data_IF_297609662028
#
_entry.id   IF_297609662028
#
_cell.length_a   1.000
_cell.length_b   1.000
_cell.length_c   1.000
_cell.angle_alpha   90.00
_cell.angle_beta   90.00
_cell.angle_gamma   90.00
#
_symmetry.space_group_name_H-M   'P 1'
#
loop_
_entity.id
_entity.type
_entity.pdbx_description
1 polymer ?
#
# COMPACT_ATOMS: atom_id res chain seq x y z
N UNK A 1 -0.28 -13.86 -18.94
CA UNK A 1 -0.80 -13.13 -19.91
C UNK A 1 0.19 -12.26 -20.95
N UNK A 2 -0.53 -12.79 -21.78
CA UNK A 2 0.07 -12.01 -23.23
C UNK A 2 0.18 -10.32 -23.17
N UNK A 3 1.27 -9.37 -23.69
CA UNK A 3 1.27 -8.07 -24.09
C UNK A 3 -0.66 -7.32 -23.90
N UNK A 4 -1.12 -7.78 -24.51
CA UNK A 4 -2.92 -7.77 -24.95
C UNK A 4 -3.46 -7.95 -23.92
N UNK A 5 -3.61 -9.00 -22.73
CA UNK A 5 -4.38 -8.59 -21.29
C UNK A 5 -3.59 -7.38 -20.23
N UNK A 6 -2.02 -7.32 -20.18
CA UNK A 6 -1.87 -6.49 -19.43
C UNK A 6 -2.13 -4.61 -19.84
N UNK A 7 -2.52 -4.76 -20.75
CA UNK A 7 -3.18 -3.26 -21.84
C UNK A 7 -4.83 -3.34 -21.04
N UNK A 8 -5.55 -4.15 -20.99
CA UNK A 8 -7.02 -4.15 -20.88
C UNK A 8 -7.36 -4.14 -18.96
N UNK A 9 -6.01 -4.65 -17.82
CA UNK A 9 -6.17 -4.81 -16.92
C UNK A 9 -5.67 -3.15 -16.44
N UNK A 10 -4.99 -2.28 -17.06
CA UNK A 10 -4.43 -1.00 -16.59
C UNK A 10 -6.12 -0.36 -17.11
N UNK A 11 -6.66 -0.05 -17.91
CA UNK A 11 -7.40 0.36 -18.31
C UNK A 11 -8.60 0.45 -17.62
N UNK A 12 -8.92 -0.87 -16.80
CA UNK A 12 -10.18 -1.25 -15.84
C UNK A 12 -9.72 -0.41 -14.18
N UNK A 13 -8.25 -0.57 -14.08
CA UNK A 13 -7.99 -0.18 -13.20
C UNK A 13 -7.91 1.41 -12.88
N UNK A 14 -7.42 2.02 -14.04
CA UNK A 14 -7.16 3.56 -14.38
C UNK A 14 -9.09 3.84 -14.01
N UNK A 15 -9.71 3.43 -14.21
CA UNK A 15 -11.21 4.00 -14.14
C UNK A 15 -11.61 3.72 -12.73
N UNK A 16 -11.46 2.45 -12.11
CA UNK A 16 -11.05 2.29 -11.10
C UNK A 16 -10.47 3.21 -10.04
N UNK A 17 -9.52 4.15 -10.16
CA UNK A 17 -8.52 5.02 -9.94
C UNK A 17 -9.88 6.28 -10.08
N UNK A 18 -9.89 6.44 -10.83
CA UNK A 18 -10.93 7.84 -11.78
C UNK A 18 -12.32 7.35 -10.56
N UNK A 19 -12.89 6.71 -10.47
CA UNK A 19 -13.59 6.35 -9.49
C UNK A 19 -13.58 6.31 -8.43
N UNK A 20 -13.06 6.00 -7.55
CA UNK A 20 -12.60 6.39 -6.26
C UNK A 20 -12.22 7.75 -5.73
N UNK A 21 -10.90 8.13 -6.64
CA UNK A 21 -10.60 10.01 -7.18
C UNK A 21 -12.11 10.28 -6.82
N UNK A 22 -13.07 10.41 -7.74
CA UNK A 22 -14.74 10.88 -7.88
C UNK A 22 -15.13 10.95 -6.35
N UNK A 23 -15.57 9.59 -6.21
CA UNK A 23 -15.98 9.01 -4.62
C UNK A 23 -15.26 9.99 -3.28
N UNK A 24 -13.76 9.81 -3.31
CA UNK A 24 -13.11 10.82 -2.42
C UNK A 24 -13.00 12.27 -2.34
N UNK A 25 -13.29 12.88 -3.46
CA UNK A 25 -13.35 14.14 -3.68
C UNK A 25 -14.91 14.47 -3.36
N UNK A 26 -16.02 13.87 -3.47
CA UNK A 26 -17.42 13.96 -3.56
C UNK A 26 -17.71 14.17 -2.02
N UNK A 27 -17.28 12.87 -1.18
CA UNK A 27 -17.50 12.21 0.31
C UNK A 27 -16.51 12.82 0.86
N UNK A 28 -15.29 12.96 0.83
CA UNK A 28 -14.58 13.90 1.69
C UNK A 28 -15.13 14.72 2.73
N UNK A 29 -16.10 15.40 2.85
CA UNK A 29 -16.82 16.10 4.03
C UNK A 29 -17.54 14.88 4.86
N UNK A 30 -18.11 14.07 4.23
CA UNK A 30 -19.03 13.20 4.92
C UNK A 30 -18.45 12.29 5.42
N UNK A 31 -17.04 11.88 5.34
CA UNK A 31 -16.63 10.91 5.98
C UNK A 31 -15.74 11.41 6.99
N UNK A 32 -15.73 12.97 7.00
CA UNK A 32 -14.69 13.65 8.24
C UNK A 32 -15.38 13.76 8.79
N UNK A 33 -16.89 14.21 8.64
CA UNK A 33 -17.67 14.25 9.60
C UNK A 33 -18.54 12.51 10.45
N UNK A 34 -18.20 11.70 9.95
CA UNK A 34 -18.70 10.67 10.34
C UNK A 34 -17.39 10.27 11.38
N UNK A 35 -16.47 10.78 10.60
CA UNK A 35 -15.01 10.21 12.20
C UNK A 35 -14.96 11.41 12.96
N UNK A 36 -15.81 12.05 13.60
CA UNK A 36 -16.17 13.47 14.32
C UNK A 36 -14.69 14.40 14.12
N UNK A 37 -14.29 14.96 12.90
CA UNK A 37 -13.45 15.33 12.95
C UNK A 37 -13.49 17.40 13.69
N UNK A 38 -12.88 17.33 14.52
CA UNK A 38 -13.13 18.50 15.45
C UNK A 38 -13.74 19.74 14.20
N UNK A 39 -14.41 20.68 14.34
CA UNK A 39 -14.55 21.91 13.48
C UNK A 39 -13.42 22.73 13.23
N UNK A 40 -12.55 22.94 14.21
CA UNK A 40 -11.33 23.82 14.37
C UNK A 40 -10.62 23.53 12.87
N UNK A 41 -10.08 22.21 13.03
CA UNK A 41 -9.31 21.50 11.71
C UNK A 41 -10.22 21.06 10.39
N UNK A 42 -11.26 20.98 10.47
CA UNK A 42 -12.05 20.60 9.63
C UNK A 42 -12.07 21.19 7.87
N UNK A 43 -11.77 22.43 7.77
CA UNK A 43 -11.90 22.60 6.55
C UNK A 43 -10.50 22.55 5.55
N UNK A 44 -9.10 22.10 6.74
CA UNK A 44 -8.31 21.98 6.46
C UNK A 44 -8.00 20.44 5.90
N UNK A 45 -8.43 19.50 6.94
CA UNK A 45 -8.65 18.25 6.43
C UNK A 45 -9.91 17.57 5.07
N UNK A 46 -10.39 18.65 4.84
CA UNK A 46 -11.27 18.20 3.89
C UNK A 46 -10.29 18.98 2.80
N UNK A 47 -9.73 20.06 2.62
CA UNK A 47 -8.57 20.29 1.58
C UNK A 47 -7.37 19.22 1.84
N UNK A 48 -6.65 18.61 2.36
CA UNK A 48 -6.02 18.01 2.48
C UNK A 48 -6.58 16.42 2.04
N UNK A 49 -7.49 15.81 2.33
CA UNK A 49 -8.53 14.56 1.36
C UNK A 49 -8.16 14.77 0.34
N UNK A 50 -8.94 16.05 -0.20
CA UNK A 50 -9.58 15.85 -1.21
C UNK A 50 -7.96 16.02 -2.20
N UNK A 51 -7.23 16.74 -2.19
CA UNK A 51 -5.78 16.67 -2.63
C UNK A 51 -5.23 15.14 -2.52
N UNK A 52 -5.16 14.76 -1.37
CA UNK A 52 -4.75 13.04 -1.11
C UNK A 52 -5.68 12.53 -2.56
N UNK A 53 -7.15 12.28 -2.09
CA UNK A 53 -7.98 11.48 -3.00
C UNK A 53 -7.27 11.76 -5.03
N UNK A 54 -6.96 12.90 -5.55
CA UNK A 54 -6.48 13.06 -6.53
C UNK A 54 -4.97 12.70 -6.83
N UNK A 55 -4.43 11.81 -5.66
CA UNK A 55 -3.17 10.90 -6.17
C UNK A 55 -3.83 9.21 -5.76
N UNK A 56 -4.80 9.02 -5.78
CA UNK A 56 -5.43 7.69 -6.06
C UNK A 56 -4.77 6.91 -7.35
N UNK A 57 -5.22 7.90 -8.30
CA UNK A 57 -4.96 7.32 -9.58
C UNK A 57 -3.25 7.11 -9.88
N UNK A 58 -2.20 7.94 -9.18
CA UNK A 58 -1.25 7.45 -9.22
C UNK A 58 -0.66 6.40 -8.76
N UNK A 59 -1.23 6.23 -7.58
CA UNK A 59 -0.88 5.42 -6.16
C UNK A 59 -1.37 3.94 -6.80
N UNK A 60 -2.64 3.96 -7.52
CA UNK A 60 -3.55 2.45 -7.64
C UNK A 60 -2.56 2.30 -9.33
N UNK A 61 -2.06 2.76 -10.25
CA UNK A 61 -1.47 2.82 -11.39
C UNK A 61 -0.12 2.32 -10.86
N UNK A 62 0.75 2.82 -9.61
CA UNK A 62 1.70 2.07 -9.55
C UNK A 62 1.58 0.92 -8.51
N UNK A 63 0.86 0.76 -7.64
CA UNK A 63 0.26 -0.54 -7.15
C UNK A 63 0.18 -1.90 -8.23
N UNK A 64 -0.72 -1.57 -9.57
CA UNK A 64 -0.99 -2.09 -10.74
C UNK A 64 0.83 -2.55 -11.14
N UNK A 65 1.15 -1.75 -11.84
CA UNK A 65 2.18 -1.72 -12.66
C UNK A 65 3.41 -2.43 -12.08
N UNK A 66 3.77 -1.94 -10.57
CA UNK A 66 4.53 -2.85 -9.28
C UNK A 66 3.92 -4.46 -9.31
N UNK A 67 2.74 -4.70 -9.34
CA UNK A 67 2.42 -5.99 -9.45
C UNK A 67 2.93 -7.03 -10.55
N UNK A 68 2.57 -6.71 -11.40
CA UNK A 68 3.24 -6.63 -13.00
C UNK A 68 4.65 -7.05 -13.14
N UNK A 69 5.19 -6.56 -12.71
CA UNK A 69 6.65 -6.17 -12.82
C UNK A 69 6.69 -7.88 -11.48
N UNK A 70 6.38 -7.60 -10.13
CA UNK A 70 6.18 -8.71 -9.73
C UNK A 70 6.43 -10.00 -10.26
N UNK A 71 5.06 -9.94 -11.14
CA UNK A 71 4.77 -11.41 -11.53
C UNK A 71 5.76 -11.92 -12.70
N UNK A 72 6.13 -10.89 -13.13
CA UNK A 72 6.97 -11.22 -14.18
C UNK A 72 8.72 -11.23 -13.50
N UNK A 73 8.50 -11.08 -12.29
CA UNK A 73 9.91 -12.13 -11.44
C UNK A 73 10.86 -10.60 -11.25
N UNK A 74 10.59 -9.56 -11.67
CA UNK A 74 11.52 -8.15 -11.31
C UNK A 74 10.71 -7.33 -9.84
N UNK A 75 11.64 -8.06 -8.77
CA UNK A 75 10.91 -7.04 -7.38
C UNK A 75 11.79 -5.94 -7.25
N UNK A 76 13.01 -5.65 -7.83
CA UNK A 76 14.10 -4.63 -7.56
C UNK A 76 13.46 -3.23 -8.43
N UNK A 77 13.05 -3.46 -9.62
CA UNK A 77 12.61 -2.05 -10.02
C UNK A 77 11.08 -1.45 -9.52
N UNK A 78 10.20 -2.18 -9.07
CA UNK A 78 8.89 -1.69 -8.22
C UNK A 78 10.17 -0.57 -6.74
N UNK A 79 10.91 -1.61 -6.36
CA UNK A 79 11.60 -1.19 -4.97
C UNK A 79 11.99 0.53 -5.08
N UNK A 80 13.11 0.16 -6.14
CA UNK A 80 13.43 1.30 -7.04
C UNK A 80 12.97 2.71 -7.06
N UNK A 81 11.95 2.45 -7.59
CA UNK A 81 10.97 3.78 -8.08
C UNK A 81 10.27 3.90 -6.95
N UNK A 82 9.95 3.39 -5.92
CA UNK A 82 9.51 3.42 -5.01
C UNK A 82 10.02 4.27 -3.81
N UNK A 83 11.30 3.88 -3.91
CA UNK A 83 12.27 4.48 -3.01
C UNK A 83 12.91 6.20 -3.38
N UNK A 84 13.12 6.01 -4.97
CA UNK A 84 13.28 7.26 -4.94
C UNK A 84 12.09 8.28 -5.09
N UNK A 85 10.56 7.36 -5.44
CA UNK A 85 9.60 8.58 -5.06
C UNK A 85 9.54 8.79 -3.96
N UNK A 86 10.22 8.15 -2.17
CA UNK A 86 10.13 8.50 -1.19
C UNK A 86 10.94 9.73 -0.97
N UNK A 87 12.05 9.22 -1.76
CA UNK A 87 12.99 10.70 -1.31
C UNK A 87 12.29 12.06 -2.21
N UNK A 88 12.06 11.83 -3.27
CA UNK A 88 11.06 12.81 -4.27
C UNK A 88 10.25 13.27 -3.02
N UNK A 89 9.03 12.77 -2.08
CA UNK A 89 8.46 13.01 -1.46
C UNK A 89 8.83 13.79 0.02
N UNK A 90 9.69 13.33 0.44
CA UNK A 90 10.57 13.93 1.47
C UNK A 90 11.03 15.33 0.95
N UNK A 91 12.14 15.70 -0.03
CA UNK A 91 12.48 17.06 -0.67
C UNK A 91 11.00 17.72 -1.20
N UNK A 92 9.91 17.24 -1.44
CA UNK A 92 8.80 17.95 -2.03
C UNK A 92 8.21 18.67 -0.62
N UNK A 93 7.81 17.96 0.36
CA UNK A 93 7.49 18.08 1.72
C UNK A 93 8.13 19.31 2.39
N UNK A 94 9.53 19.34 2.19
CA UNK A 94 10.48 20.33 2.79
C UNK A 94 10.37 21.98 1.58
N UNK A 95 10.21 21.32 0.72
CA UNK A 95 10.27 22.91 -0.29
C UNK A 95 8.74 23.19 -0.08
N UNK A 96 7.57 22.14 -0.04
CA UNK A 96 6.57 23.22 0.10
C UNK A 96 5.84 23.40 1.40
N UNK A 97 6.38 23.07 2.26
CA UNK A 97 6.46 23.69 3.77
C UNK A 97 7.11 24.44 4.17
N UNK A 98 9.12 24.76 4.02
CA UNK A 98 9.75 25.43 4.37
C UNK A 98 9.80 26.74 3.34
N UNK A 99 9.36 26.57 2.06
CA UNK A 99 10.06 27.51 1.17
C UNK A 99 8.46 28.44 0.66
N UNK A 100 7.84 27.28 0.09
CA UNK A 100 6.34 27.87 -0.03
C UNK A 100 5.15 27.83 0.95
N UNK A 101 5.85 27.67 2.24
CA UNK A 101 4.52 27.85 3.46
C UNK A 101 3.54 27.59 3.23
N UNK A 102 2.91 26.25 2.38
CA UNK A 102 1.86 25.79 1.95
C UNK A 102 1.01 25.17 3.41
N UNK A 103 1.61 24.86 4.35
CA UNK A 103 0.30 24.08 5.72
C UNK A 103 0.53 22.36 5.37
N UNK A 104 -0.67 22.47 5.58
CA UNK A 104 -1.34 20.70 5.81
C UNK A 104 -1.22 20.26 3.99
N UNK A 105 -1.84 21.54 3.25
CA UNK A 105 -1.81 21.29 2.02
C UNK A 105 -0.78 20.67 0.84
N UNK A 106 0.57 21.12 1.84
CA UNK A 106 1.35 21.10 1.20
C UNK A 106 2.29 19.38 1.29
N UNK A 107 2.01 18.66 2.02
CA UNK A 107 2.59 17.44 2.27
C UNK A 107 1.38 16.60 1.65
N UNK A 108 0.55 16.71 0.85
CA UNK A 108 -0.63 16.25 -0.33
C UNK A 108 -0.13 16.45 -1.42
N UNK A 109 0.37 18.13 -1.48
CA UNK A 109 0.73 17.81 -2.83
C UNK A 109 2.27 17.21 -3.06
N UNK A 110 3.03 17.41 -1.91
CA UNK A 110 4.23 16.35 -2.16
C UNK A 110 4.16 14.81 -2.72
N UNK A 111 2.68 14.40 -1.67
CA UNK A 111 2.41 12.88 -1.48
C UNK A 111 1.72 12.78 -3.31
N UNK A 112 0.90 13.52 -3.74
CA UNK A 112 0.79 13.53 -5.27
C UNK A 112 1.60 13.44 -6.22
N UNK A 113 2.70 14.69 -6.18
CA UNK A 113 3.97 14.49 -7.29
C UNK A 113 4.49 13.34 -6.58
N UNK A 114 5.59 12.90 -5.75
CA UNK A 114 5.98 12.07 -5.63
C UNK A 114 5.36 10.92 -5.77
N UNK A 115 4.10 10.14 -5.81
CA UNK A 115 3.86 9.14 -6.74
C UNK A 115 3.45 9.35 -7.86
N UNK A 116 3.00 10.39 -8.53
CA UNK A 116 3.17 10.60 -9.96
C UNK A 116 4.37 10.40 -10.66
N UNK A 117 5.59 10.67 -9.91
CA UNK A 117 6.66 10.55 -10.68
C UNK A 117 6.92 9.30 -10.41
N UNK A 118 6.52 8.31 -9.48
CA UNK A 118 6.90 6.90 -9.47
C UNK A 118 6.21 6.16 -10.16
N UNK A 119 4.80 6.60 -10.50
CA UNK A 119 4.09 6.19 -11.75
C UNK A 119 4.23 6.12 -13.08
N UNK A 120 4.63 7.07 -13.24
CA UNK A 120 5.39 7.51 -14.62
C UNK A 120 6.61 6.96 -14.84
N UNK A 121 7.26 6.90 -13.73
CA UNK A 121 8.79 6.12 -13.69
C UNK A 121 8.27 4.32 -14.40
N UNK A 122 7.75 4.17 -13.30
CA UNK A 122 7.23 2.34 -13.82
C UNK A 122 6.19 2.05 -15.10
N UNK A 123 6.28 3.01 -15.43
CA UNK A 123 5.46 3.02 -16.47
C UNK A 123 5.88 3.47 -17.64
N UNK A 124 7.16 4.15 -18.11
CA UNK A 124 8.05 4.41 -18.81
C UNK A 124 9.02 2.85 -18.82
N UNK A 125 9.53 2.43 -17.85
CA UNK A 125 9.91 1.04 -17.55
C UNK A 125 9.40 0.01 -17.93
N UNK A 126 8.29 -0.45 -17.76
CA UNK A 126 7.42 -1.18 -18.84
C UNK A 126 7.10 -0.95 -19.96
N UNK A 127 7.30 0.26 -20.66
CA UNK A 127 6.83 0.06 -22.07
C UNK A 127 7.85 0.09 -22.82
N UNK A 128 9.12 -0.01 -22.37
CA UNK A 128 10.79 0.19 -22.58
C UNK A 128 10.89 -1.61 -22.89
N UNK A 129 10.24 -1.93 -22.17
CA UNK A 129 10.11 -3.74 -22.22
C UNK A 129 10.41 -4.55 -23.59
N UNK A 130 11.38 -5.36 -23.90
CA UNK A 130 10.86 -6.27 -25.17
C UNK A 130 9.98 -6.67 -25.09
N UNK A 131 8.70 -7.23 -26.14
CA UNK A 131 8.04 -8.10 -26.57
C UNK A 131 8.59 -9.08 -25.91
N UNK A 132 7.54 -9.93 -25.42
CA UNK A 132 6.04 -10.12 -25.04
C UNK A 132 5.40 -9.35 -23.97
N UNK A 133 6.46 -8.55 -23.01
CA UNK A 133 6.18 -8.10 -22.10
C UNK A 133 6.17 -6.99 -21.57
N UNK A 134 6.09 -5.70 -22.91
CA UNK A 134 5.59 -4.32 -23.46
C UNK A 134 4.60 -4.17 -22.88
N UNK A 135 4.38 -2.86 -22.11
CA UNK A 135 3.27 -2.59 -21.79
C UNK A 135 2.69 -1.95 -22.84
N UNK A 136 1.40 -2.20 -23.69
CA UNK A 136 0.93 -1.97 -25.29
C UNK A 136 -0.28 -1.15 -25.03
N UNK A 137 -0.83 0.26 -25.13
CA UNK A 137 -2.20 0.43 -24.77
C UNK A 137 -3.34 0.30 -26.04
N UNK A 138 -3.72 -1.30 -26.38
CA UNK A 138 -4.53 -1.38 -26.99
C UNK A 138 -5.79 -0.92 -26.60
N UNK A 139 -6.97 -0.74 -27.36
CA UNK A 139 -8.25 -0.23 -27.28
C UNK A 139 -9.10 -1.62 -27.50
N UNK A 140 -8.58 -2.47 -28.31
CA UNK A 140 -9.93 -3.33 -28.86
C UNK A 140 -10.27 -4.42 -28.41
N UNK A 141 -9.51 -5.38 -27.40
CA UNK A 141 -9.49 -6.96 -26.76
C UNK A 141 -9.66 -6.33 -25.19
N UNK A 142 -11.20 -6.25 -24.72
CA UNK A 142 -11.23 -6.34 -23.40
C UNK A 142 -11.96 -7.79 -22.97
N UNK A 143 -11.02 -8.60 -22.56
CA UNK A 143 -11.74 -10.00 -21.59
C UNK A 143 -12.47 -9.87 -20.46
N UNK A 144 -13.73 -9.55 -20.71
CA UNK A 144 -14.49 -9.89 -19.51
C UNK A 144 -14.15 -11.12 -18.49
N UNK A 145 -13.71 -12.08 -19.19
CA UNK A 145 -12.90 -13.66 -18.24
C UNK A 145 -12.05 -13.19 -16.92
N UNK A 146 -11.30 -12.72 -17.92
CA UNK A 146 -9.86 -12.29 -17.25
C UNK A 146 -9.93 -11.10 -15.91
N UNK A 147 -10.79 -10.01 -16.24
CA UNK A 147 -11.25 -8.90 -15.44
C UNK A 147 -12.30 -10.34 -14.30
N UNK A 148 -13.19 -10.81 -14.31
CA UNK A 148 -13.83 -11.69 -13.85
C UNK A 148 -12.96 -12.46 -12.31
N UNK A 149 -12.30 -13.22 -13.37
CA UNK A 149 -11.00 -13.91 -12.65
C UNK A 149 -10.20 -12.91 -11.58
N UNK A 150 -9.86 -11.56 -11.80
CA UNK A 150 -9.12 -10.68 -11.12
C UNK A 150 -10.26 -10.35 -9.92
N UNK A 151 -11.43 -9.94 -10.10
CA UNK A 151 -12.11 -9.63 -9.20
C UNK A 151 -12.95 -10.92 -8.13
N UNK A 152 -12.66 -11.85 -8.24
CA UNK A 152 -12.74 -13.21 -7.59
C UNK A 152 -11.54 -13.16 -6.40
N UNK A 153 -9.82 -12.81 -6.78
CA UNK A 153 -9.10 -12.71 -5.92
C UNK A 153 -9.03 -11.59 -5.13
N UNK A 154 -9.39 -10.21 -5.79
CA UNK A 154 -9.54 -8.77 -5.50
C UNK A 154 -10.36 -8.70 -4.53
N UNK A 155 -11.74 -8.93 -4.57
CA UNK A 155 -13.04 -8.66 -3.89
C UNK A 155 -12.43 -9.41 -2.87
N UNK A 156 -12.09 -10.25 -2.37
CA UNK A 156 -11.81 -11.17 -0.94
C UNK A 156 -11.19 -10.43 -0.37
N UNK A 157 -9.79 -10.25 -0.82
CA UNK A 157 -8.71 -9.29 -0.21
C UNK A 157 -8.94 -8.16 -0.25
N UNK A 158 -9.72 -7.61 -0.93
CA UNK A 158 -10.35 -5.87 -0.36
C UNK A 158 -11.01 -6.33 0.93
N UNK A 159 -11.92 -7.05 1.08
CA UNK A 159 -13.18 -7.29 2.09
C UNK A 159 -12.10 -7.63 3.35
N UNK A 160 -11.15 -8.46 2.83
CA UNK A 160 -10.12 -8.80 4.26
C UNK A 160 -9.34 -7.74 5.00
N UNK A 161 -8.98 -6.69 3.85
CA UNK A 161 -8.37 -6.00 4.19
C UNK A 161 -9.26 -4.19 4.70
N UNK A 162 -10.88 -4.42 4.59
CA UNK A 162 -11.59 -3.50 5.48
C UNK A 162 -11.94 -4.04 6.59
N UNK A 163 -11.92 -5.05 6.57
CA UNK A 163 -12.70 -5.99 8.09
C UNK A 163 -10.87 -5.72 9.60
N UNK A 164 -10.03 -5.48 8.77
CA UNK A 164 -8.71 -5.72 9.38
C UNK A 164 -8.73 -4.23 9.78
N UNK A 165 -9.05 -3.26 9.06
CA UNK A 165 -8.43 -1.45 8.85
C UNK A 165 -10.08 -1.09 9.72
N UNK A 166 -11.14 -1.88 9.78
CA UNK A 166 -12.24 -1.61 10.94
C UNK A 166 -11.92 -2.15 12.19
N UNK A 167 -11.68 -3.03 12.27
CA UNK A 167 -10.90 -3.68 13.71
C UNK A 167 -9.99 -2.68 14.47
N UNK A 168 -9.01 -2.20 13.74
CA UNK A 168 -8.38 -1.08 14.70
C UNK A 168 -8.72 0.50 14.62
N UNK A 169 -10.09 0.81 13.77
CA UNK A 169 -10.72 1.89 14.07
C UNK A 169 -11.59 1.75 15.17
N UNK A 170 -12.31 0.17 15.54
CA UNK A 170 -13.04 -0.02 16.52
C UNK A 170 -12.28 0.44 18.00
N UNK A 171 -10.88 -0.85 18.05
CA UNK A 171 -9.80 -0.80 18.80
C UNK A 171 -9.57 0.83 19.02
N UNK A 172 -8.73 1.82 18.81
CA UNK A 172 -8.62 2.76 18.49
C UNK A 172 -9.45 3.82 19.15
N UNK A 173 -11.09 3.84 18.83
CA UNK A 173 -11.70 4.30 19.66
C UNK A 173 -12.22 3.93 21.14
N UNK A 174 -12.31 2.81 21.20
CA UNK A 174 -11.54 2.36 22.44
C UNK A 174 -10.94 2.77 23.66
N UNK A 175 -9.37 2.62 22.81
CA UNK A 175 -8.73 3.65 23.62
C UNK A 175 -8.75 4.93 23.75
N UNK A 176 -9.34 5.62 22.94
CA UNK A 176 -9.70 6.69 23.20
C UNK A 176 -10.21 7.54 24.52
N UNK A 177 -10.99 6.40 24.56
CA UNK A 177 -11.92 6.36 25.98
C UNK A 177 -11.22 6.43 26.87
N UNK A 178 -9.89 5.92 27.42
CA UNK A 178 -9.47 5.51 28.19
C UNK A 178 -8.48 6.35 29.14
N UNK A 179 -8.31 7.77 28.22
CA UNK A 179 -7.87 9.17 28.40
C UNK A 179 -6.20 8.75 27.30
N UNK A 180 -5.74 10.36 27.62
CA UNK A 180 -4.44 11.08 26.94
C UNK A 180 -3.46 9.87 27.24
N UNK A 181 -2.84 9.53 28.30
CA UNK A 181 -1.81 8.31 28.46
C UNK A 181 -1.88 6.93 28.11
N UNK A 182 -3.21 6.64 28.27
CA UNK A 182 -3.28 5.38 27.30
C UNK A 182 -3.48 5.54 25.71
N UNK A 183 -3.84 6.64 25.30
CA UNK A 183 -3.57 6.97 23.63
C UNK A 183 -1.80 7.51 23.40
N UNK A 184 -1.24 7.53 24.04
CA UNK A 184 0.18 8.10 24.22
C UNK A 184 0.66 7.08 24.20
N UNK A 185 0.83 5.82 25.49
CA UNK A 185 1.03 4.20 25.65
C UNK A 185 0.87 4.09 24.42
N UNK A 186 -0.39 3.72 23.73
CA UNK A 186 -0.70 2.81 22.56
C UNK A 186 0.03 3.29 21.74
N UNK A 187 0.20 4.82 21.08
CA UNK A 187 0.80 5.11 19.78
C UNK A 187 2.13 4.59 19.96
N UNK A 188 2.82 4.79 20.71
CA UNK A 188 4.16 4.14 21.04
C UNK A 188 4.27 2.73 20.60
N UNK A 189 3.84 2.16 21.46
CA UNK A 189 3.00 0.00 20.99
C UNK A 189 2.89 0.13 19.50
N UNK A 190 1.94 0.98 19.14
CA UNK A 190 1.76 1.03 17.59
C UNK A 190 2.94 1.22 16.15
N UNK A 191 3.80 2.13 17.11
CA UNK A 191 4.93 2.47 16.17
C UNK A 191 6.00 1.30 16.61
N UNK A 192 6.03 0.48 18.15
CA UNK A 192 7.21 -0.78 18.01
C UNK A 192 6.71 -2.06 16.95
N UNK A 193 4.95 -2.34 17.20
CA UNK A 193 4.70 -3.49 16.76
C UNK A 193 5.11 -3.21 15.23
N UNK A 194 4.59 -2.10 14.48
CA UNK A 194 4.94 -1.57 13.03
C UNK A 194 6.56 -2.28 12.35
N UNK A 195 7.30 -1.77 13.33
CA UNK A 195 8.61 -2.44 13.13
C UNK A 195 8.74 -3.84 13.12
N UNK A 196 8.23 -4.47 13.76
CA UNK A 196 8.09 -5.82 13.76
C UNK A 196 7.51 -6.98 12.48
N UNK A 197 6.58 -5.76 12.56
CA UNK A 197 5.56 -6.18 11.39
C UNK A 197 6.00 -6.53 9.93
N UNK A 198 6.73 -5.37 9.71
CA UNK A 198 6.80 -5.37 8.29
C UNK A 198 7.61 -6.06 7.49
N UNK A 199 8.76 -7.14 7.80
CA UNK A 199 9.27 -7.83 7.78
C UNK A 199 8.65 -9.44 7.21
N UNK A 200 7.48 -9.01 8.15
CA UNK A 200 6.37 -10.13 8.23
C UNK A 200 5.64 -10.20 7.14
N UNK A 201 4.99 -8.90 6.81
CA UNK A 201 4.40 -8.44 5.72
C UNK A 201 5.38 -8.83 3.99
N UNK A 202 6.39 -8.19 3.95
CA UNK A 202 7.60 -8.57 3.34
C UNK A 202 7.42 -9.53 2.64
N UNK A 203 7.80 -10.57 3.49
CA UNK A 203 7.85 -12.29 3.31
C UNK A 203 6.73 -12.58 2.72
N UNK A 204 5.39 -12.25 3.43
CA UNK A 204 4.14 -12.66 2.87
C UNK A 204 4.05 -12.30 1.46
N UNK A 205 4.13 -11.12 0.53
CA UNK A 205 4.67 -10.42 -0.52
C UNK A 205 5.60 -11.47 -1.72
N UNK A 206 6.41 -11.34 -0.59
CA UNK A 206 7.65 -12.49 -1.59
C UNK A 206 6.61 -14.02 -1.68
N UNK A 207 6.61 -14.71 -0.95
CA UNK A 207 5.70 -15.82 -1.03
C UNK A 207 4.68 -15.81 -1.89
N UNK A 208 3.87 -14.80 -2.13
CA UNK A 208 2.49 -14.55 -2.69
C UNK A 208 3.03 -14.58 -4.08
N UNK A 209 4.33 -13.67 -4.20
CA UNK A 209 4.98 -13.80 -5.93
C UNK A 209 5.45 -15.14 -6.36
N UNK A 210 6.07 -15.58 -5.76
CA UNK A 210 6.79 -16.89 -5.80
C UNK A 210 5.65 -17.96 -5.81
N UNK A 211 4.98 -18.18 -4.93
CA UNK A 211 3.87 -19.01 -5.50
C UNK A 211 3.01 -19.40 -6.58
N UNK A 212 2.73 -17.94 -6.77
CA UNK A 212 2.20 -17.71 -8.68
C UNK A 212 2.74 -17.39 -9.02
N UNK A 213 4.15 -17.38 -9.73
CA UNK A 213 4.85 -17.77 -10.91
C UNK A 213 5.36 -19.09 -10.62
N UNK A 214 5.32 -19.95 -9.90
CA UNK A 214 5.76 -21.74 -9.88
C UNK A 214 4.18 -22.39 -9.66
N UNK A 215 3.27 -21.68 -9.36
CA UNK A 215 2.02 -22.18 -9.86
C UNK A 215 1.61 -22.08 -11.53
N UNK A 216 1.75 -20.89 -11.77
CA UNK A 216 1.87 -20.68 -13.24
C UNK A 216 3.17 -21.68 -14.14
N UNK A 217 4.20 -22.15 -13.59
CA UNK A 217 4.61 -23.16 -14.56
C UNK A 217 4.21 -24.62 -14.15
N UNK A 218 3.61 -24.64 -13.09
CA UNK A 218 2.87 -26.49 -13.11
C UNK A 218 4.17 -26.78 -12.00
N UNK A 219 4.74 -26.14 -11.09
CA UNK A 219 5.94 -26.71 -9.99
C UNK A 219 5.33 -26.66 -8.87
N UNK A 220 4.85 -27.76 -8.54
CA UNK A 220 4.16 -27.81 -7.65
C UNK A 220 5.18 -27.99 -6.14
N UNK A 221 5.73 -29.01 -6.28
CA UNK A 221 7.27 -29.40 -5.75
C UNK A 221 8.11 -28.19 -5.22
N UNK A 222 8.22 -27.31 -5.58
CA UNK A 222 8.69 -25.92 -5.61
C UNK A 222 8.00 -25.03 -4.54
N UNK A 223 6.59 -25.41 -4.91
CA UNK A 223 5.34 -24.37 -4.20
C UNK A 223 5.68 -24.95 -2.57
N UNK A 224 5.46 -26.05 -2.62
CA UNK A 224 5.75 -27.25 -1.35
C UNK A 224 6.83 -26.74 -0.35
N UNK A 225 7.90 -26.76 -1.40
CA UNK A 225 9.65 -26.36 -0.71
C UNK A 225 9.79 -24.79 -0.22
N UNK A 226 8.69 -24.29 -1.20
CA UNK A 226 8.95 -22.36 -0.90
C UNK A 226 8.21 -22.40 0.77
N UNK A 227 6.67 -22.75 0.41
CA UNK A 227 5.99 -22.71 1.96
C UNK A 227 6.66 -23.36 2.96
N UNK A 228 7.30 -24.17 2.87
CA UNK A 228 7.60 -25.00 4.11
C UNK A 228 9.10 -23.58 4.55
N UNK A 229 9.73 -23.30 3.33
CA UNK A 229 11.07 -22.40 3.95
C UNK A 229 10.82 -21.37 4.55
N UNK A 230 9.61 -20.67 3.85
CA UNK A 230 8.90 -19.56 4.32
C UNK A 230 7.87 -19.38 5.60
N UNK A 231 7.48 -20.52 6.46
CA UNK A 231 6.58 -20.82 7.54
C UNK A 231 7.65 -20.57 8.52
N UNK A 232 8.98 -21.59 8.35
CA UNK A 232 10.04 -22.00 9.18
C UNK A 232 10.98 -20.21 9.49
N UNK A 233 11.72 -19.99 7.81
CA UNK A 233 12.24 -18.41 8.17
C UNK A 233 11.35 -17.61 8.80
N UNK A 234 9.65 -17.58 8.40
CA UNK A 234 8.75 -16.49 9.36
C UNK A 234 9.01 -16.63 10.63
N UNK A 235 8.41 -17.91 10.93
CA UNK A 235 8.97 -18.18 12.41
C UNK A 235 10.06 -17.90 13.33
N UNK A 236 10.77 -18.44 12.95
CA UNK A 236 12.08 -17.74 13.08
C UNK A 236 12.39 -16.27 13.19
N UNK A 237 11.80 -15.60 11.98
CA UNK A 237 12.14 -13.81 12.32
C UNK A 237 11.25 -13.31 13.09
N UNK A 238 10.27 -13.90 13.72
CA UNK A 238 9.18 -13.15 14.37
C UNK A 238 9.56 -13.69 15.89
N UNK A 239 10.06 -15.12 15.70
CA UNK A 239 10.85 -15.29 17.48
C UNK A 239 11.99 -14.30 17.94
N UNK A 240 13.01 -14.07 16.89
CA UNK A 240 13.89 -13.16 17.28
C UNK A 240 13.71 -11.67 17.48
N UNK A 241 12.34 -11.42 16.86
CA UNK A 241 11.57 -9.93 17.17
C UNK A 241 11.08 -9.66 18.31
N UNK A 242 10.65 -11.21 18.97
CA UNK A 242 9.87 -11.38 19.95
C UNK A 242 10.92 -11.37 21.89
N UNK A 243 12.03 -11.31 21.18
CA UNK A 243 13.10 -11.93 22.07
C UNK A 243 13.46 -10.14 22.85
N UNK A 244 13.71 -8.73 22.10
CA UNK A 244 13.60 -8.11 22.86
C UNK A 244 11.84 -7.29 23.35
N UNK A 245 11.28 -7.43 22.96
CA UNK A 245 10.31 -7.27 23.48
C UNK A 245 9.79 -7.48 24.99
N UNK A 246 10.41 -9.20 24.91
CA UNK A 246 9.83 -9.76 26.25
C UNK A 246 11.07 -9.60 27.18
N UNK A 247 11.71 -9.49 26.85
CA UNK A 247 13.17 -8.48 27.96
C UNK A 247 12.23 -7.12 28.51
N UNK A 248 11.96 -6.76 27.45
CA UNK A 248 11.65 -4.77 28.31
C UNK A 248 10.62 -5.13 28.99
N UNK A 249 9.15 -6.47 28.81
CA UNK A 249 8.37 -6.32 29.70
C UNK A 249 8.79 -7.42 31.35
N UNK A 250 10.04 -8.21 30.90
CA UNK A 250 10.24 -8.39 32.01
C UNK A 250 11.32 -7.51 33.32
N UNK A 251 12.00 -6.32 32.59
CA UNK A 251 12.78 -5.31 33.15
C UNK A 251 12.19 -4.17 33.65
N UNK A 252 10.76 -3.86 33.08
CA UNK A 252 9.74 -2.77 33.30
C UNK A 252 9.35 -2.35 34.82
N UNK A 253 8.87 -4.24 35.47
CA UNK A 253 8.55 -3.65 36.56
C UNK A 253 9.36 -3.57 37.79
N UNK A 254 10.46 -3.48 37.17
CA UNK A 254 11.57 -3.94 38.55
C UNK A 254 12.15 -2.05 38.35
N UNK A 255 11.49 -1.54 38.00
CA UNK A 255 11.60 0.04 37.93
C UNK A 255 11.23 1.23 38.34
N UNK A 256 9.98 0.57 38.70
CA UNK A 256 9.16 1.63 39.71
C UNK A 256 8.92 1.23 41.20
#
# INVERSE_FOLDING_TARGET
LGSRGLGDVYKRQIIGGLLLMVIGLIFSPIFLTWMGTPKSIFPLAVRYLRIYMVSMISIVSYNLLSGVLRALGDSRTPLLYQFFGGIINVFADFIFLAVFHMGVEGTALATLFSQTVAAIGIMLHLYRLKEPYALRFSIKECSLREFTDILKVGVPAGVQSIIITLSNIIIQSQINTLGVTAVASFTVYFRVELIVYLPIIALGQAVVSFVGQNYGAGNWNRIKKGNKFSILGGSFATFIACIPVSYTHLTLPTIA
#
